data_IF_203002149458
#
_entry.id   IF_203002149458
#
_cell.length_a   1.000
_cell.length_b   1.000
_cell.length_c   1.000
_cell.angle_alpha   90.00
_cell.angle_beta   90.00
_cell.angle_gamma   90.00
#
_symmetry.space_group_name_H-M   'P 1'
#
loop_
_entity.id
_entity.type
_entity.pdbx_description
1 polymer ?
#
# COMPACT_ATOMS: atom_id res chain seq x y z
N UNK A 1 44.87 3.87 58.50
CA UNK A 1 44.13 3.80 57.26
C UNK A 1 44.85 4.06 56.25
N UNK A 2 45.13 3.15 54.68
CA UNK A 2 45.43 3.94 54.03
C UNK A 2 44.51 3.20 52.62
N UNK A 3 43.59 3.62 52.35
CA UNK A 3 42.86 3.33 51.04
C UNK A 3 43.91 4.20 49.87
N UNK A 4 44.31 2.77 49.26
CA UNK A 4 45.40 3.21 47.82
C UNK A 4 44.69 3.31 47.09
N UNK A 5 44.79 4.61 46.37
CA UNK A 5 44.17 5.09 45.24
C UNK A 5 44.30 4.39 43.83
N UNK A 6 44.86 3.06 43.78
CA UNK A 6 44.67 2.26 42.97
C UNK A 6 44.00 1.55 42.99
N UNK A 7 43.85 0.68 44.11
CA UNK A 7 42.71 0.21 44.67
C UNK A 7 40.78 0.33 44.34
N UNK A 8 40.66 1.97 44.43
CA UNK A 8 39.97 2.99 44.12
C UNK A 8 39.62 2.83 42.34
N UNK A 9 40.77 2.75 41.55
CA UNK A 9 40.92 2.48 40.06
C UNK A 9 40.55 1.74 39.65
N UNK A 10 40.90 -0.02 40.15
CA UNK A 10 40.59 -0.79 39.93
C UNK A 10 38.78 -1.21 40.34
N UNK A 11 38.72 -0.63 41.21
CA UNK A 11 36.67 -1.20 41.49
C UNK A 11 36.30 -0.35 40.39
N UNK A 12 36.31 1.22 40.15
CA UNK A 12 36.14 1.99 38.91
C UNK A 12 35.75 1.22 37.42
N UNK A 13 36.86 0.96 37.21
CA UNK A 13 36.88 0.43 35.72
C UNK A 13 36.34 -0.84 35.98
N UNK A 14 36.33 -1.75 37.13
CA UNK A 14 35.27 -2.90 36.83
C UNK A 14 33.41 -2.53 36.83
N UNK A 15 33.32 -1.48 37.47
CA UNK A 15 31.90 -1.07 37.72
C UNK A 15 31.50 -0.44 35.80
N UNK A 16 32.54 0.14 35.54
CA UNK A 16 32.42 0.54 34.17
C UNK A 16 32.32 -0.54 32.81
N UNK A 17 32.84 -1.51 33.50
CA UNK A 17 32.98 -3.11 32.51
C UNK A 17 32.00 -3.64 32.33
N UNK A 18 31.08 -3.65 33.69
CA UNK A 18 29.89 -4.19 34.00
C UNK A 18 28.74 -3.36 33.15
N UNK A 19 28.71 -2.21 33.03
CA UNK A 19 27.98 -1.28 32.48
C UNK A 19 27.98 -1.47 30.91
N UNK A 20 28.87 -1.56 30.51
CA UNK A 20 29.56 -1.77 29.08
C UNK A 20 28.93 -2.96 28.71
N UNK A 21 29.38 -4.42 29.62
CA UNK A 21 29.09 -5.75 28.77
C UNK A 21 27.64 -5.71 28.67
N UNK A 22 26.57 -5.14 29.38
CA UNK A 22 25.80 -5.60 29.23
C UNK A 22 24.66 -4.70 28.17
N UNK A 23 25.45 -4.04 27.93
CA UNK A 23 25.46 -2.72 26.45
C UNK A 23 25.49 -4.07 24.63
N UNK A 24 26.16 -5.16 25.35
CA UNK A 24 26.94 -5.69 23.29
C UNK A 24 26.53 -6.87 23.71
N UNK A 25 25.32 -8.04 24.43
CA UNK A 25 25.74 -9.22 24.39
C UNK A 25 23.89 -9.68 24.00
N UNK A 26 23.13 -8.65 23.29
CA UNK A 26 21.51 -8.69 23.10
C UNK A 26 21.88 -8.43 21.09
N UNK A 27 22.88 -8.39 20.46
CA UNK A 27 22.75 -8.30 18.98
C UNK A 27 22.53 -9.91 18.68
N UNK A 28 22.42 -11.07 19.52
CA UNK A 28 22.33 -12.41 18.93
C UNK A 28 20.83 -12.00 18.24
N UNK A 29 20.66 -11.49 17.16
CA UNK A 29 19.59 -12.54 16.45
C UNK A 29 18.13 -12.30 16.82
N UNK A 30 17.51 -11.47 17.40
CA UNK A 30 15.87 -11.73 17.48
C UNK A 30 15.68 -11.33 15.86
N UNK A 31 15.35 -12.62 15.07
CA UNK A 31 14.84 -12.36 13.77
C UNK A 31 13.77 -12.25 14.80
N UNK A 32 13.27 -10.56 14.60
CA UNK A 32 12.08 -10.83 14.33
C UNK A 32 11.41 -11.61 13.60
N UNK A 33 10.38 -12.64 13.64
CA UNK A 33 9.61 -13.15 13.59
C UNK A 33 8.70 -11.89 13.34
N UNK A 34 8.72 -11.14 12.75
CA UNK A 34 7.61 -9.92 12.86
C UNK A 34 6.86 -10.86 11.32
N UNK A 35 5.21 -10.08 11.91
CA UNK A 35 4.49 -10.98 10.99
C UNK A 35 4.75 -11.33 9.44
N UNK A 36 5.00 -11.91 8.89
CA UNK A 36 5.32 -12.21 7.36
C UNK A 36 4.01 -11.37 6.90
N UNK A 37 3.99 -10.24 5.92
CA UNK A 37 2.70 -10.20 5.37
C UNK A 37 3.03 -11.04 3.96
N UNK A 38 2.15 -11.73 3.98
CA UNK A 38 2.43 -12.46 2.01
C UNK A 38 0.82 -11.96 1.76
N UNK A 39 0.80 -10.77 0.77
CA UNK A 39 0.15 -10.37 -0.69
C UNK A 39 0.22 -11.61 -1.24
N UNK A 40 -1.00 -12.25 -1.76
CA UNK A 40 -1.82 -13.17 -2.39
C UNK A 40 -1.47 -12.73 -3.84
N UNK A 41 -0.73 -13.05 -5.07
CA UNK A 41 -0.63 -12.87 -6.46
C UNK A 41 -1.89 -11.86 -6.85
N UNK A 42 -3.04 -12.26 -6.59
CA UNK A 42 -4.15 -11.72 -7.28
C UNK A 42 -4.38 -10.47 -6.30
N UNK A 43 -3.77 -10.15 -5.18
CA UNK A 43 -4.13 -8.65 -4.51
C UNK A 43 -3.47 -8.13 -4.86
N UNK A 44 -2.05 -8.24 -5.68
CA UNK A 44 -0.84 -7.40 -5.92
C UNK A 44 -1.38 -7.00 -7.40
N UNK A 45 -1.81 -7.68 -8.88
CA UNK A 45 -2.69 -7.64 -9.62
C UNK A 45 -3.74 -6.61 -9.67
N UNK A 46 -4.83 -6.96 -8.53
CA UNK A 46 -6.24 -5.83 -8.46
C UNK A 46 -5.32 -4.85 -7.79
N UNK A 47 -4.55 -4.38 -7.36
CA UNK A 47 -3.64 -3.46 -6.72
C UNK A 47 -3.67 -2.77 -8.28
N UNK A 48 -1.95 -2.86 -9.03
CA UNK A 48 -1.77 -2.72 -10.36
C UNK A 48 -2.77 -1.99 -11.56
N UNK A 49 -4.20 -2.75 -11.26
CA UNK A 49 -4.98 -2.44 -11.67
C UNK A 49 -5.54 -1.44 -11.62
N UNK A 50 -5.88 -1.33 -10.07
CA UNK A 50 -6.33 -0.01 -9.31
C UNK A 50 -5.72 1.43 -9.43
N UNK A 51 -4.74 1.14 -9.63
CA UNK A 51 -3.62 2.01 -9.65
C UNK A 51 -3.70 2.66 -11.44
N UNK A 52 -3.84 2.06 -12.07
CA UNK A 52 -4.04 1.91 -13.38
C UNK A 52 -5.39 2.50 -13.76
N UNK A 53 -6.38 2.39 -13.04
CA UNK A 53 -7.78 2.97 -13.13
C UNK A 53 -7.57 4.51 -12.19
N UNK A 54 -6.95 4.44 -11.45
CA UNK A 54 -6.85 5.94 -10.36
C UNK A 54 -5.74 7.26 -11.68
N UNK A 55 -4.82 6.62 -12.14
CA UNK A 55 -4.04 7.06 -13.06
C UNK A 55 -4.67 7.86 -14.57
N UNK A 56 -5.82 7.26 -15.11
CA UNK A 56 -6.70 7.41 -16.12
C UNK A 56 -7.07 8.86 -15.85
N UNK A 57 -7.22 9.91 -16.45
CA UNK A 57 -8.48 11.05 -16.66
C UNK A 57 -9.76 10.71 -16.22
N UNK A 58 -10.56 11.16 -15.26
CA UNK A 58 -11.95 11.06 -15.24
C UNK A 58 -12.51 10.94 -16.15
N UNK A 59 -12.68 12.13 -17.23
CA UNK A 59 -13.38 12.08 -18.99
C UNK A 59 -12.19 11.39 -19.70
N UNK A 60 -12.73 10.67 -20.67
CA UNK A 60 -12.14 10.46 -21.86
C UNK A 60 -12.35 11.24 -22.98
N UNK A 61 -12.00 12.63 -23.06
CA UNK A 61 -11.90 13.31 -23.73
C UNK A 61 -12.51 13.25 -25.53
N UNK A 62 -11.94 12.12 -25.50
CA UNK A 62 -11.74 11.90 -27.30
C UNK A 62 -12.97 10.97 -27.68
N UNK A 63 -13.55 10.18 -26.44
CA UNK A 63 -14.65 9.32 -26.67
C UNK A 63 -15.80 11.07 -27.16
N UNK A 64 -16.10 11.84 -25.65
CA UNK A 64 -16.83 12.76 -25.39
C UNK A 64 -16.83 13.52 -27.21
N UNK A 65 -16.12 13.93 -27.37
CA UNK A 65 -15.60 14.66 -28.50
C UNK A 65 -16.30 13.89 -29.76
N UNK A 66 -15.65 12.91 -29.89
CA UNK A 66 -16.28 11.67 -31.31
C UNK A 66 -17.62 11.67 -31.15
N UNK A 67 -18.34 11.33 -30.10
CA UNK A 67 -19.92 11.42 -29.86
C UNK A 67 -20.44 12.57 -30.20
N UNK A 68 -20.47 13.52 -29.85
CA UNK A 68 -20.14 15.03 -29.65
C UNK A 68 -20.66 15.13 -31.96
N UNK A 69 -19.73 14.92 -32.20
CA UNK A 69 -19.38 15.02 -33.56
C UNK A 69 -21.15 13.95 -34.40
N UNK A 70 -20.64 12.65 -34.30
CA UNK A 70 -21.90 11.79 -34.47
C UNK A 70 -23.31 12.25 -34.46
N UNK A 71 -23.31 13.28 -33.09
CA UNK A 71 -24.53 13.78 -32.56
C UNK A 71 -24.69 14.52 -33.56
N UNK A 72 -23.93 15.78 -33.91
CA UNK A 72 -24.08 16.83 -34.94
C UNK A 72 -24.02 16.43 -36.58
N UNK A 73 -23.76 15.42 -36.63
CA UNK A 73 -23.87 14.98 -38.30
C UNK A 73 -25.20 14.04 -38.20
N UNK A 74 -25.54 13.73 -37.35
CA UNK A 74 -27.28 13.00 -37.03
C UNK A 74 -26.50 11.43 -37.56
N UNK A 75 -25.61 11.38 -37.21
CA UNK A 75 -25.22 9.63 -38.08
C UNK A 75 -25.04 8.87 -35.48
N UNK A 76 -26.04 9.64 -35.37
CA UNK A 76 -26.08 8.90 -33.78
C UNK A 76 -26.58 8.06 -33.83
N UNK A 77 -26.82 6.82 -34.00
CA UNK A 77 -27.65 5.98 -33.85
C UNK A 77 -27.42 5.09 -32.79
N UNK A 78 -28.81 5.05 -31.56
CA UNK A 78 -28.73 3.85 -30.42
C UNK A 78 -30.04 3.38 -31.06
N UNK A 79 -30.01 2.07 -30.97
CA UNK A 79 -31.35 1.30 -30.60
C UNK A 79 -31.84 1.21 -29.32
N UNK A 80 -33.62 1.33 -29.41
CA UNK A 80 -34.35 1.43 -27.78
C UNK A 80 -33.87 0.22 -27.44
N UNK A 81 -33.36 -1.06 -27.74
CA UNK A 81 -32.79 -2.49 -27.76
C UNK A 81 -31.39 -1.89 -26.44
N UNK A 82 -30.54 -1.28 -26.91
CA UNK A 82 -29.52 -0.96 -26.54
C UNK A 82 -29.67 -0.47 -25.16
N UNK A 83 -30.56 0.37 -24.89
CA UNK A 83 -31.14 1.65 -23.84
C UNK A 83 -31.39 0.89 -23.14
N UNK A 84 -32.37 -0.15 -23.49
CA UNK A 84 -33.25 -1.06 -22.30
C UNK A 84 -32.05 -1.99 -21.51
N UNK A 85 -31.26 -2.41 -22.60
CA UNK A 85 -30.02 -3.51 -22.03
C UNK A 85 -29.33 -2.81 -20.59
N UNK A 86 -29.12 -0.96 -20.79
CA UNK A 86 -28.19 -0.44 -20.21
C UNK A 86 -28.59 -0.09 -18.76
N UNK A 87 -29.87 0.20 -19.20
CA UNK A 87 -30.92 0.19 -17.82
C UNK A 87 -31.19 -0.55 -17.39
N UNK A 88 -31.40 -2.06 -17.60
CA UNK A 88 -31.49 -3.13 -16.82
C UNK A 88 -30.03 -3.76 -16.13
N UNK A 89 -29.12 -3.52 -17.10
CA UNK A 89 -27.83 -3.74 -16.37
C UNK A 89 -27.68 -2.96 -15.27
N UNK A 90 -28.04 -1.84 -14.97
CA UNK A 90 -27.41 -0.95 -14.43
C UNK A 90 -28.31 -0.93 -13.26
N UNK A 91 -29.81 -1.17 -13.05
CA UNK A 91 -30.57 -2.05 -12.14
C UNK A 91 -30.53 -2.86 -11.41
N UNK A 92 -29.47 -4.00 -11.89
CA UNK A 92 -29.03 -5.23 -11.64
C UNK A 92 -28.01 -4.71 -10.60
N UNK A 93 -27.07 -4.25 -11.17
CA UNK A 93 -25.91 -4.48 -10.76
C UNK A 93 -25.85 -2.87 -9.30
N UNK A 94 -26.78 -2.20 -9.00
CA UNK A 94 -27.59 -1.76 -8.31
C UNK A 94 -28.18 -2.35 -6.97
N UNK A 95 -28.72 -3.30 -7.34
CA UNK A 95 -29.15 -3.79 -6.47
C UNK A 95 -28.47 -5.06 -5.67
N UNK A 96 -27.50 -5.51 -6.07
CA UNK A 96 -26.13 -6.43 -5.84
C UNK A 96 -25.08 -6.02 -4.93
N UNK A 97 -25.23 -4.53 -5.05
CA UNK A 97 -24.08 -3.66 -3.94
C UNK A 97 -24.86 -3.28 -2.85
#
# INVERSE_FOLDING_TARGET
MKISNEQLSQVLKTYNQKKASKSNSEAKKSKNKGDKLFISSDAKEMQEAKKALESQPEVRREKVERLKKQIKTGNYNVSGEEVADKMLSRTIVDNLV
#
